data_IF_357925865807
#
_entry.id   IF_357925865807
#
_cell.length_a   1.000
_cell.length_b   1.000
_cell.length_c   1.000
_cell.angle_alpha   90.00
_cell.angle_beta   90.00
_cell.angle_gamma   90.00
#
_symmetry.space_group_name_H-M   'P 1'
#
loop_
_entity.id
_entity.type
_entity.pdbx_description
1 polymer ?
#
# COMPACT_ATOMS: atom_id res chain seq x y z
N UNK A 1 -7.61 6.13 -3.34
CA UNK A 1 -6.34 6.36 -2.83
C UNK A 1 -6.36 7.19 -1.80
N UNK A 2 -5.86 6.99 -0.61
CA UNK A 2 -5.51 8.32 0.12
C UNK A 2 -4.19 8.60 0.60
N UNK A 3 -3.43 10.09 0.99
CA UNK A 3 -2.35 10.08 1.14
C UNK A 3 -2.41 9.92 2.92
N UNK A 4 -1.10 9.05 3.49
CA UNK A 4 -1.07 8.86 4.67
C UNK A 4 -0.01 10.05 5.22
N UNK A 5 -0.40 10.53 5.83
CA UNK A 5 -0.03 12.13 7.04
C UNK A 5 0.12 11.52 8.24
N UNK A 6 0.36 12.68 9.34
CA UNK A 6 0.93 12.73 10.37
C UNK A 6 -0.03 12.42 11.47
N UNK A 7 -1.51 12.56 11.16
CA UNK A 7 -3.00 12.44 11.71
C UNK A 7 -3.55 10.76 12.09
N UNK A 8 -2.45 9.84 10.79
CA UNK A 8 -3.30 8.71 10.18
C UNK A 8 -2.53 7.57 11.91
N UNK A 9 -3.28 7.20 12.00
CA UNK A 9 -2.33 5.59 12.66
C UNK A 9 -2.51 4.93 12.02
N UNK A 10 -1.33 4.57 11.93
CA UNK A 10 -0.49 2.93 11.06
C UNK A 10 -1.62 1.49 11.82
N UNK A 11 -1.50 1.47 13.10
CA UNK A 11 -1.99 0.73 13.73
C UNK A 11 -3.27 0.23 13.69
N UNK A 12 -3.88 1.47 13.85
CA UNK A 12 -5.59 1.58 14.04
C UNK A 12 -6.37 0.87 12.60
N UNK A 13 -5.22 1.53 11.41
CA UNK A 13 -5.87 1.59 9.96
C UNK A 13 -5.67 -0.43 9.92
N UNK A 14 -4.68 -0.55 10.13
CA UNK A 14 -4.69 -2.28 10.11
C UNK A 14 -6.07 -2.95 10.97
N UNK A 15 -6.55 -2.10 12.26
CA UNK A 15 -7.05 -3.02 12.76
C UNK A 15 -8.71 -3.38 12.40
N UNK A 16 -9.35 -2.09 11.49
CA UNK A 16 -10.04 -1.39 11.38
C UNK A 16 -10.27 -1.99 9.53
N UNK A 17 -9.68 -2.43 9.33
CA UNK A 17 -9.24 -3.21 8.16
C UNK A 17 -9.25 -4.71 7.46
N UNK A 18 -9.84 -5.09 6.66
CA UNK A 18 -9.48 -6.53 6.62
C UNK A 18 -8.41 -6.82 5.68
N UNK A 19 -7.96 -5.97 4.76
CA UNK A 19 -7.31 -5.65 3.33
C UNK A 19 -6.90 -4.38 3.52
N UNK A 20 -5.83 -4.01 3.36
CA UNK A 20 -5.25 -2.77 3.14
C UNK A 20 -3.40 -2.42 2.30
N UNK A 21 -3.72 -1.84 1.38
CA UNK A 21 -2.43 -1.79 0.44
C UNK A 21 -1.82 -0.03 1.09
N UNK A 22 -0.91 -0.12 1.26
CA UNK A 22 0.30 0.78 1.32
C UNK A 22 1.54 0.65 0.03
N UNK A 23 1.38 1.73 -0.34
CA UNK A 23 2.84 2.38 -1.54
C UNK A 23 3.26 3.06 -0.79
N UNK A 24 4.70 3.04 -1.01
CA UNK A 24 6.12 4.01 -0.37
C UNK A 24 6.38 4.58 -1.54
N UNK A 25 6.40 5.95 -1.65
CA UNK A 25 7.28 6.62 -2.62
C UNK A 25 7.95 7.73 -2.05
N UNK A 26 8.59 8.43 -3.30
CA UNK A 26 9.24 9.65 -3.35
C UNK A 26 9.16 10.57 -4.17
N UNK A 27 9.41 11.66 -4.09
CA UNK A 27 8.59 13.13 -5.03
C UNK A 27 10.01 12.99 -6.12
N UNK A 28 10.66 12.26 -6.08
CA UNK A 28 11.75 11.84 -7.38
C UNK A 28 12.03 10.31 -7.81
N UNK A 29 10.59 9.47 -7.78
CA UNK A 29 10.83 8.41 -8.26
C UNK A 29 9.84 8.13 -8.92
N UNK A 30 10.08 7.80 -10.46
CA UNK A 30 9.37 7.85 -11.54
C UNK A 30 8.04 6.77 -11.39
N UNK A 31 8.63 5.64 -11.02
CA UNK A 31 8.03 4.12 -10.99
C UNK A 31 6.75 4.44 -10.08
N UNK A 32 7.22 5.22 -9.00
CA UNK A 32 5.97 5.65 -7.92
C UNK A 32 4.75 5.98 -8.29
N UNK A 33 5.07 7.28 -9.46
CA UNK A 33 3.83 8.14 -10.00
C UNK A 33 3.10 6.59 -10.95
N UNK A 34 3.36 6.11 -11.30
CA UNK A 34 2.85 5.50 -12.60
C UNK A 34 1.99 4.39 -11.90
N UNK A 35 2.45 3.58 -10.59
CA UNK A 35 1.74 2.47 -9.75
C UNK A 35 0.34 3.31 -9.34
N UNK A 36 0.96 4.68 -8.51
CA UNK A 36 -0.25 5.23 -7.60
C UNK A 36 -1.15 5.87 -8.78
N UNK A 37 -1.01 5.81 -10.22
CA UNK A 37 -2.09 5.73 -10.49
C UNK A 37 -2.72 4.48 -10.96
N UNK A 38 -2.01 3.62 -11.45
CA UNK A 38 -2.88 2.23 -11.67
C UNK A 38 -3.38 1.41 -10.55
N UNK A 39 -2.95 2.04 -8.93
CA UNK A 39 -3.65 2.05 -7.91
C UNK A 39 -5.01 2.33 -7.58
N UNK A 40 -4.91 3.98 -7.80
CA UNK A 40 -5.71 4.60 -7.79
C UNK A 40 -7.32 4.15 -8.76
N UNK A 41 -6.74 3.34 -10.16
CA UNK A 41 -7.90 3.16 -10.60
C UNK A 41 -8.29 2.26 -10.55
N UNK A 42 -7.58 1.11 -9.74
CA UNK A 42 -8.01 -0.50 -9.35
C UNK A 42 -8.77 -0.32 -8.43
N UNK A 43 -8.76 0.89 -7.35
CA UNK A 43 -9.91 1.09 -6.40
C UNK A 43 -10.51 1.82 -6.19
N UNK A 44 -11.19 2.17 -7.66
CA UNK A 44 -11.97 2.43 -8.03
C UNK A 44 -13.14 1.34 -8.20
N UNK A 45 -12.85 0.59 -8.33
CA UNK A 45 -13.75 -1.03 -8.65
C UNK A 45 -13.64 -2.05 -7.37
N UNK A 46 -12.33 -1.59 -6.54
CA UNK A 46 -12.57 -2.34 -4.95
C UNK A 46 -12.28 -1.26 -3.52
N UNK A 47 -13.61 -0.61 -4.01
CA UNK A 47 -13.72 0.67 -3.13
C UNK A 47 -13.94 0.04 -1.44
N UNK A 48 -13.73 -1.05 -1.14
CA UNK A 48 -13.97 -1.50 -0.06
C UNK A 48 -12.66 -2.00 0.76
N UNK A 49 -11.39 -1.96 -0.04
CA UNK A 49 -10.54 -2.52 -0.01
C UNK A 49 -9.92 -0.70 0.23
N UNK A 50 -8.90 -0.29 1.20
CA UNK A 50 -7.95 0.77 1.81
C UNK A 50 -6.75 1.07 1.04
N UNK A 51 -6.64 2.06 0.40
CA UNK A 51 -4.92 2.04 -0.10
C UNK A 51 -4.79 3.46 -0.36
N UNK A 52 -3.65 3.18 0.83
CA UNK A 52 -2.43 4.52 1.02
C UNK A 52 -1.50 4.89 0.07
N UNK A 53 -1.00 5.89 -0.09
CA UNK A 53 0.20 6.34 -0.78
C UNK A 53 1.07 7.02 0.68
N UNK A 54 2.02 6.16 1.08
CA UNK A 54 3.07 7.41 2.34
C UNK A 54 4.38 7.77 1.58
N UNK A 55 4.50 9.17 1.76
CA UNK A 55 5.05 9.60 1.15
C UNK A 55 6.83 9.28 2.14
N UNK A 56 7.55 8.66 1.45
CA UNK A 56 9.04 8.69 2.38
C UNK A 56 9.56 9.69 3.15
N UNK A 57 9.83 10.75 2.37
CA UNK A 57 10.20 12.15 3.34
C UNK A 57 9.29 12.50 4.19
N UNK A 58 7.90 12.43 4.53
CA UNK A 58 7.17 13.06 5.07
C UNK A 58 6.45 11.94 6.60
N UNK A 59 7.39 10.79 6.14
CA UNK A 59 7.12 9.53 6.76
C UNK A 59 8.53 8.53 7.07
N UNK A 60 9.40 9.06 7.64
CA UNK A 60 10.79 8.33 7.78
C UNK A 60 10.94 7.59 8.74
N UNK A 61 10.18 7.94 9.91
CA UNK A 61 10.23 6.87 11.24
C UNK A 61 9.60 5.91 11.03
N UNK A 62 8.46 5.74 10.35
CA UNK A 62 7.59 4.81 10.08
C UNK A 62 8.33 4.25 8.82
N UNK A 63 8.79 4.57 7.88
CA UNK A 63 9.13 3.81 6.88
C UNK A 63 10.37 3.04 7.71
N UNK A 64 10.59 3.09 8.27
CA UNK A 64 12.58 2.85 9.13
C UNK A 64 11.80 1.54 9.66
N UNK A 65 10.94 2.28 10.39
CA UNK A 65 10.29 0.99 11.48
C UNK A 65 9.95 -0.28 10.58
N UNK A 66 8.98 -0.21 9.90
CA UNK A 66 8.49 -1.10 9.08
C UNK A 66 9.80 -1.64 7.91
N UNK A 67 10.93 -1.50 7.37
CA UNK A 67 12.04 -1.66 7.05
C UNK A 67 12.14 -1.41 5.75
N UNK A 68 11.30 0.04 5.85
CA UNK A 68 10.82 0.44 3.94
C UNK A 68 12.62 1.01 3.66
N UNK A 69 13.64 0.45 2.63
CA UNK A 69 14.39 0.75 1.78
C UNK A 69 15.17 1.43 0.81
N UNK A 70 13.83 1.26 -0.32
CA UNK A 70 13.48 1.66 -0.99
C UNK A 70 12.63 1.89 -1.59
N UNK A 71 11.82 2.68 -2.98
CA UNK A 71 10.92 2.84 -3.47
C UNK A 71 10.79 2.83 -4.96
N UNK A 72 10.28 2.45 -5.30
CA UNK A 72 8.64 1.78 -5.01
C UNK A 72 8.51 0.92 -3.81
N UNK A 73 8.01 0.72 -2.41
CA UNK A 73 7.46 -0.50 -2.12
C UNK A 73 6.31 -0.66 -1.69
N UNK A 74 5.73 -1.42 -2.28
CA UNK A 74 4.35 -2.17 -2.34
C UNK A 74 3.95 -3.22 -0.70
N UNK A 75 3.18 -2.68 0.13
CA UNK A 75 2.62 -3.75 1.11
C UNK A 75 1.41 -3.87 1.32
N UNK A 76 1.01 -5.34 1.32
CA UNK A 76 -0.33 -5.29 1.65
C UNK A 76 -0.42 -6.63 2.66
N UNK A 77 -1.49 -6.36 3.59
CA UNK A 77 -1.69 -6.36 4.99
C UNK A 77 -2.93 -6.85 4.66
N UNK A 78 -3.15 -8.49 5.19
CA UNK A 78 -4.46 -9.13 5.31
C UNK A 78 -4.61 -8.94 6.50
N UNK A 79 -6.10 -8.66 7.61
CA UNK A 79 -6.13 -9.28 8.76
C UNK A 79 -5.02 -8.39 10.01
N UNK A 80 -4.71 -7.71 9.54
CA UNK A 80 -3.46 -6.76 10.66
C UNK A 80 -2.05 -7.25 10.36
N UNK A 81 -1.96 -8.63 9.28
CA UNK A 81 -0.58 -9.35 9.52
C UNK A 81 -0.13 -8.61 7.58
N UNK A 82 1.47 -8.66 7.25
CA UNK A 82 1.79 -8.37 6.80
C UNK A 82 2.02 -9.77 5.74
N UNK A 83 1.12 -9.36 4.90
CA UNK A 83 1.54 -10.98 3.58
C UNK A 83 1.83 -10.67 2.47
N UNK A 84 2.70 -9.10 2.07
CA UNK A 84 3.02 -9.00 0.41
C UNK A 84 3.91 -7.89 0.75
N UNK A 85 5.02 -7.71 0.52
CA UNK A 85 5.96 -6.78 0.76
C UNK A 85 6.89 -6.89 -0.41
N UNK A 86 7.06 -6.39 -1.88
CA UNK A 86 7.62 -6.12 -2.87
C UNK A 86 8.10 -4.68 -3.55
N UNK A 87 9.87 -4.68 -3.53
CA UNK A 87 10.85 -3.33 -3.90
C UNK A 87 10.69 -3.74 -5.24
N UNK A 88 11.21 -2.29 -5.80
CA UNK A 88 12.19 -2.39 -7.12
C UNK A 88 11.04 -2.39 -8.24
N UNK A 89 11.51 -3.68 -9.13
CA UNK A 89 10.95 -4.37 -10.45
C UNK A 89 10.10 -5.26 -9.77
N UNK A 90 8.94 -5.22 -10.01
CA UNK A 90 7.70 -6.08 -9.58
C UNK A 90 6.47 -5.81 -10.63
N UNK A 91 5.46 -6.89 -10.36
CA UNK A 91 4.39 -6.99 -11.47
C UNK A 91 3.24 -6.72 -10.26
N UNK A 92 2.60 -5.21 -10.89
CA UNK A 92 1.50 -4.67 -9.50
C UNK A 92 -0.03 -5.57 -9.93
N UNK A 93 0.13 -6.26 -11.59
CA UNK A 93 -0.75 -6.98 -11.36
C UNK A 93 -1.18 -8.19 -11.06
N UNK A 94 -0.08 -8.93 -10.57
CA UNK A 94 0.46 -10.07 -9.94
C UNK A 94 -0.06 -10.08 -8.49
N UNK A 95 0.66 -8.76 -7.52
CA UNK A 95 0.21 -8.58 -6.54
C UNK A 95 -1.53 -8.30 -6.54
N UNK A 96 -1.76 -7.36 -7.03
CA UNK A 96 -3.53 -7.08 -7.42
C UNK A 96 -4.34 -8.68 -7.16
N UNK A 97 -3.73 -9.42 -8.08
CA UNK A 97 -4.60 -10.57 -8.39
C UNK A 97 -4.39 -11.68 -7.11
N UNK A 98 -3.57 -11.57 -6.25
CA UNK A 98 -3.69 -11.76 -5.19
C UNK A 98 -4.81 -11.77 -4.30
N UNK A 99 -4.48 -10.47 -3.91
CA UNK A 99 -5.61 -9.49 -3.28
C UNK A 99 -6.63 -9.69 -3.58
N UNK A 100 -7.38 -9.61 -5.01
CA UNK A 100 -8.87 -9.81 -5.20
C UNK A 100 -9.62 -11.48 -4.80
N UNK A 101 -8.12 -12.34 -5.14
CA UNK A 101 -8.59 -13.89 -4.43
C UNK A 101 -9.17 -13.66 -3.14
N UNK A 102 -7.93 -13.00 -1.81
CA UNK A 102 -8.03 -12.94 -0.72
C UNK A 102 -9.56 -12.00 -0.48
N UNK A 103 -10.10 -11.19 -1.49
CA UNK A 103 -11.03 -10.17 -0.99
C UNK A 103 -12.33 -10.80 -1.03
N UNK A 104 -12.57 -12.13 -2.43
CA UNK A 104 -13.18 -12.65 -2.29
C UNK A 104 -13.73 -13.62 -1.30
N UNK A 105 -12.62 -13.91 -0.87
CA UNK A 105 -13.00 -15.13 0.53
C UNK A 105 -13.41 -14.04 1.83
N UNK A 106 -13.27 -13.04 2.02
CA UNK A 106 -12.91 -12.47 3.37
C UNK A 106 -14.25 -11.21 3.21
N UNK A 107 -14.34 -10.91 2.24
CA UNK A 107 -15.45 -9.38 2.03
C UNK A 107 -16.76 -10.03 1.60
#
# INVERSE_FOLDING_TARGET
MKNFNLTNDFNKILENNKIVIFQYGTITCAPCHSLKYKLTEWQKENSNIEVYYIPIEDNKELAAQNGILSAPTIEVYIEGKLFIQRSGYFSLDEILNKVEKYKSILY
#
